data_IF_449176222259
#
_entry.id   IF_449176222259
#
_cell.length_a   1.000
_cell.length_b   1.000
_cell.length_c   1.000
_cell.angle_alpha   90.00
_cell.angle_beta   90.00
_cell.angle_gamma   90.00
#
_symmetry.space_group_name_H-M   'P 1'
#
loop_
_entity.id
_entity.type
_entity.pdbx_description
1 polymer ?
#
# COMPACT_ATOMS: atom_id res chain seq x y z
N UNK A 1 -0.16 0.02 -29.29
CA UNK A 1 -1.64 0.25 -28.19
C UNK A 1 -1.49 -0.35 -27.03
N UNK A 2 0.03 -0.33 -25.93
CA UNK A 2 0.45 -0.89 -25.07
C UNK A 2 -0.21 0.10 -24.08
N UNK A 3 -1.30 -0.75 -23.08
CA UNK A 3 -1.35 -0.43 -21.97
C UNK A 3 -0.47 -0.22 -20.79
N UNK A 4 0.12 1.07 -20.59
CA UNK A 4 0.84 1.38 -19.52
C UNK A 4 0.39 0.94 -18.22
N UNK A 5 0.25 -0.76 -17.79
CA UNK A 5 0.38 -1.63 -16.45
C UNK A 5 1.56 -0.87 -15.89
N UNK A 6 1.32 0.21 -15.43
CA UNK A 6 2.16 0.59 -14.15
C UNK A 6 2.30 -0.12 -13.14
N UNK A 7 3.04 -1.51 -13.15
CA UNK A 7 3.04 -2.38 -12.45
C UNK A 7 4.04 -2.19 -11.36
N UNK A 8 3.59 -1.68 -10.36
CA UNK A 8 4.01 -1.78 -9.03
C UNK A 8 4.13 -2.91 -8.87
N UNK A 9 5.00 -4.04 -9.39
CA UNK A 9 5.78 -5.13 -8.70
C UNK A 9 7.22 -4.49 -7.95
N UNK A 10 6.76 -4.66 -6.55
CA UNK A 10 7.84 -5.05 -6.01
C UNK A 10 8.56 -5.89 -5.31
N UNK A 11 9.43 -6.38 -7.06
CA UNK A 11 10.68 -7.26 -7.31
C UNK A 11 11.45 -6.50 -6.58
N UNK A 12 11.76 -6.33 -4.77
CA UNK A 12 13.29 -6.69 -4.79
C UNK A 12 13.06 -7.54 -3.86
N UNK A 13 14.19 -8.68 -3.98
CA UNK A 13 15.14 -9.51 -3.32
C UNK A 13 16.35 -8.67 -2.96
N UNK A 14 17.17 -8.26 -1.95
CA UNK A 14 18.01 -8.78 -1.39
C UNK A 14 17.36 -8.90 0.40
N UNK A 15 16.12 -9.86 0.93
CA UNK A 15 16.21 -10.74 1.99
C UNK A 15 15.23 -10.48 2.45
N UNK A 16 13.97 -11.79 1.89
CA UNK A 16 12.89 -12.29 2.85
C UNK A 16 12.07 -11.63 3.34
N UNK A 17 11.57 -10.62 3.50
CA UNK A 17 10.07 -10.42 4.71
C UNK A 17 10.03 -11.65 4.87
N UNK A 18 10.52 -11.94 6.03
CA UNK A 18 10.22 -13.10 6.77
C UNK A 18 9.02 -12.95 7.73
N UNK A 19 7.82 -13.71 6.84
CA UNK A 19 7.00 -13.52 7.57
C UNK A 19 7.46 -14.05 9.37
N UNK A 20 6.66 -12.75 10.05
CA UNK A 20 7.33 -13.46 11.27
C UNK A 20 5.90 -13.85 11.80
N UNK A 21 6.00 -15.23 11.45
CA UNK A 21 5.40 -16.91 12.25
C UNK A 21 5.67 -16.38 13.75
N UNK A 22 5.15 -15.87 14.32
CA UNK A 22 5.17 -15.70 15.81
C UNK A 22 6.40 -14.99 16.84
N UNK A 23 5.86 -13.58 17.14
CA UNK A 23 6.61 -13.44 18.26
C UNK A 23 6.23 -14.42 19.83
N UNK A 24 7.70 -15.20 20.13
CA UNK A 24 8.50 -16.04 21.20
C UNK A 24 7.42 -16.31 22.38
N UNK A 25 6.66 -17.65 22.26
CA UNK A 25 5.95 -18.02 23.43
C UNK A 25 5.61 -19.50 23.53
N UNK A 26 5.55 -20.34 22.23
CA UNK A 26 5.14 -21.68 22.29
C UNK A 26 5.20 -22.53 20.44
N UNK A 27 5.82 -23.79 21.11
CA UNK A 27 6.19 -23.92 20.30
C UNK A 27 5.20 -25.20 19.76
N UNK A 28 3.64 -25.32 19.66
CA UNK A 28 2.72 -25.51 18.48
C UNK A 28 2.03 -24.78 17.90
N UNK A 29 3.31 -24.54 16.52
CA UNK A 29 2.55 -23.44 15.45
C UNK A 29 2.08 -24.42 14.17
N UNK A 30 0.90 -24.07 13.56
CA UNK A 30 0.28 -24.49 12.07
C UNK A 30 1.06 -24.41 11.19
N UNK A 31 2.00 -23.57 10.98
CA UNK A 31 3.02 -22.86 10.19
C UNK A 31 2.09 -22.00 9.30
N UNK A 32 1.19 -21.45 10.04
CA UNK A 32 0.34 -20.05 8.93
C UNK A 32 0.75 -18.87 9.27
N UNK A 33 0.84 -18.03 8.58
CA UNK A 33 0.99 -16.76 8.84
C UNK A 33 -0.15 -16.39 9.53
N UNK A 34 0.29 -15.32 11.12
CA UNK A 34 -0.79 -14.61 11.55
C UNK A 34 -1.76 -13.61 10.95
N UNK A 35 -3.10 -13.35 10.85
CA UNK A 35 -3.74 -12.44 9.90
C UNK A 35 -3.32 -10.81 10.25
N UNK A 36 -2.47 -10.11 11.36
CA UNK A 36 -1.71 -9.42 11.43
C UNK A 36 -0.59 -8.91 10.62
N UNK A 37 -0.15 -9.78 10.44
CA UNK A 37 1.33 -9.90 9.64
C UNK A 37 0.67 -9.00 7.84
N UNK A 38 -0.40 -9.79 7.76
CA UNK A 38 -0.84 -9.56 6.11
C UNK A 38 -1.06 -7.60 6.60
N UNK A 39 -1.32 -7.45 7.37
CA UNK A 39 -1.06 -5.58 7.48
C UNK A 39 0.38 -5.00 6.86
N UNK A 40 1.26 -5.73 7.74
CA UNK A 40 2.60 -4.81 7.26
C UNK A 40 2.91 -4.96 6.22
N UNK A 41 2.58 -6.48 5.87
CA UNK A 41 2.73 -6.64 4.12
C UNK A 41 2.30 -5.30 3.06
N UNK A 42 1.17 -5.23 3.62
CA UNK A 42 0.04 -4.14 2.23
C UNK A 42 0.63 -2.92 3.12
N UNK A 43 1.24 -2.63 4.13
CA UNK A 43 1.94 -1.06 4.41
C UNK A 43 2.79 -1.21 3.60
N UNK A 44 3.84 -1.88 3.40
CA UNK A 44 4.86 -1.62 2.29
C UNK A 44 4.13 -1.44 1.15
N UNK A 45 3.49 -1.96 0.66
CA UNK A 45 3.26 -2.05 -0.75
C UNK A 45 2.13 -0.51 -0.61
N UNK A 46 1.21 -0.55 -0.01
CA UNK A 46 0.86 1.14 0.09
C UNK A 46 2.10 2.08 -0.04
N UNK A 47 2.98 2.12 0.80
CA UNK A 47 3.98 3.41 1.20
C UNK A 47 4.62 3.27 -0.37
N UNK A 48 4.93 2.30 -0.82
CA UNK A 48 5.58 2.27 -2.29
C UNK A 48 4.79 2.85 -3.28
N UNK A 49 3.62 2.50 -3.12
CA UNK A 49 3.09 3.36 -4.24
C UNK A 49 2.52 4.73 -3.98
N UNK A 50 2.05 4.84 -2.81
CA UNK A 50 1.95 6.63 -2.66
C UNK A 50 3.34 7.26 -3.00
N UNK A 51 4.58 6.82 -2.13
CA UNK A 51 5.42 7.58 -2.61
C UNK A 51 5.98 7.72 -4.13
N UNK A 52 5.65 6.53 -5.03
CA UNK A 52 5.89 6.99 -6.40
C UNK A 52 5.32 7.44 -6.71
N UNK A 53 3.81 8.49 -6.52
CA UNK A 53 3.28 8.98 -6.84
C UNK A 53 3.05 10.52 -6.13
N UNK A 54 4.08 10.40 -4.78
CA UNK A 54 4.04 12.21 -4.21
C UNK A 54 5.42 12.46 -3.47
N UNK A 55 6.45 11.63 -4.11
CA UNK A 55 7.72 12.10 -4.05
C UNK A 55 8.38 13.29 -4.95
N UNK A 56 7.83 13.04 -6.62
CA UNK A 56 7.56 14.36 -7.39
C UNK A 56 7.22 15.63 -6.62
N UNK A 57 6.13 15.47 -5.94
CA UNK A 57 5.96 17.04 -4.93
C UNK A 57 6.20 16.81 -3.34
N UNK A 58 6.75 16.37 -2.72
CA UNK A 58 7.67 16.82 -1.84
C UNK A 58 9.04 17.14 -2.46
N UNK A 59 9.19 16.63 -3.24
CA UNK A 59 10.56 17.47 -3.98
C UNK A 59 10.02 18.98 -4.59
N UNK A 60 8.86 19.27 -4.63
CA UNK A 60 8.67 20.21 -5.21
C UNK A 60 8.60 21.57 -4.48
N UNK A 61 7.73 20.91 -3.23
CA UNK A 61 7.53 21.65 -1.60
C UNK A 61 8.83 22.30 -1.18
N UNK A 62 9.99 21.12 -1.40
CA UNK A 62 10.91 21.55 -0.68
C UNK A 62 11.69 22.22 -1.44
N UNK A 63 11.64 21.97 -2.83
CA UNK A 63 12.68 23.19 -3.74
C UNK A 63 11.56 24.66 -3.52
N UNK A 64 10.21 24.94 -3.39
CA UNK A 64 9.81 26.30 -3.42
C UNK A 64 9.66 26.42 -1.96
N UNK A 65 10.17 26.23 -1.22
CA UNK A 65 10.94 26.87 0.05
C UNK A 65 9.58 27.02 1.13
N UNK A 66 8.54 26.18 0.87
CA UNK A 66 7.54 26.38 2.06
C UNK A 66 7.74 24.83 3.12
N UNK A 67 8.44 25.77 3.98
CA UNK A 67 8.90 25.58 5.01
C UNK A 67 6.86 25.07 6.32
N UNK A 68 6.93 23.80 6.08
CA UNK A 68 5.94 23.45 7.62
C UNK A 68 4.76 23.11 7.11
N UNK A 69 4.18 22.50 5.79
CA UNK A 69 3.11 21.77 5.48
C UNK A 69 3.49 20.17 5.23
N UNK A 70 4.28 19.66 6.40
CA UNK A 70 4.26 18.09 6.50
C UNK A 70 3.21 17.07 6.27
N UNK A 71 2.85 16.88 4.96
CA UNK A 71 1.73 16.60 4.36
C UNK A 71 1.90 14.37 5.31
N UNK A 72 0.71 13.71 4.99
CA UNK A 72 0.95 12.26 5.13
C UNK A 72 -0.25 11.81 4.54
N UNK A 73 -0.29 10.49 3.91
CA UNK A 73 -1.53 9.48 3.88
C UNK A 73 -2.11 8.75 4.53
N UNK A 74 -3.21 8.82 5.86
CA UNK A 74 -3.37 7.98 6.64
C UNK A 74 -4.35 7.22 6.40
N UNK A 75 -4.25 5.63 6.65
CA UNK A 75 -5.19 5.02 6.44
C UNK A 75 -6.35 5.16 7.49
N UNK A 76 -7.52 5.43 6.92
CA UNK A 76 -9.00 5.68 7.33
C UNK A 76 -9.92 4.17 7.71
N UNK A 77 -10.16 3.49 6.67
CA UNK A 77 -10.92 2.50 6.78
C UNK A 77 -10.15 1.04 6.19
N UNK A 78 -10.41 -0.09 6.40
CA UNK A 78 -9.76 -1.34 5.69
C UNK A 78 -10.27 -2.44 6.15
N UNK A 79 -11.17 -2.74 5.05
CA UNK A 79 -11.70 -3.96 4.75
C UNK A 79 -10.87 -4.95 4.20
N UNK A 80 -11.06 -6.88 4.99
CA UNK A 80 -9.98 -7.53 4.40
C UNK A 80 -10.91 -8.84 4.41
N UNK A 81 -10.41 -9.74 3.72
CA UNK A 81 -10.86 -11.16 3.62
C UNK A 81 -9.33 -11.77 3.50
N UNK A 82 -9.47 -12.90 4.57
CA UNK A 82 -8.80 -13.79 4.59
C UNK A 82 -9.33 -15.22 3.63
N UNK A 83 -8.84 -15.31 2.44
CA UNK A 83 -9.50 -16.22 1.63
C UNK A 83 -8.47 -17.46 1.68
N UNK A 84 -6.82 -17.48 1.66
CA UNK A 84 -6.40 -18.24 2.06
C UNK A 84 -4.74 -18.47 2.95
N UNK A 85 -3.97 -18.95 3.67
CA UNK A 85 -3.44 -18.88 4.21
C UNK A 85 -1.84 -19.08 4.21
N UNK A 86 -1.02 -17.93 3.81
CA UNK A 86 0.19 -18.50 3.86
C UNK A 86 0.66 -19.13 4.92
N UNK A 87 1.85 -19.79 4.36
CA UNK A 87 2.95 -20.49 5.11
C UNK A 87 4.36 -20.26 5.60
N UNK A 88 5.25 -20.67 6.14
CA UNK A 88 6.87 -20.36 6.22
C UNK A 88 7.22 -20.65 4.83
N UNK A 89 8.18 -19.53 4.46
CA UNK A 89 8.87 -19.82 3.49
C UNK A 89 7.98 -19.57 1.55
N UNK A 90 7.12 -19.01 1.68
CA UNK A 90 5.56 -18.50 0.83
C UNK A 90 6.75 -17.35 0.48
N UNK A 91 6.92 -17.34 -0.78
CA UNK A 91 6.96 -15.96 -1.56
C UNK A 91 6.31 -14.75 -1.70
N UNK A 92 5.41 -14.09 -1.28
CA UNK A 92 4.68 -13.34 -1.38
C UNK A 92 4.79 -12.01 -2.14
N UNK A 93 4.08 -11.30 -2.85
CA UNK A 93 3.83 -10.58 -3.97
C UNK A 93 2.73 -10.00 -3.25
N UNK A 94 2.33 -8.16 -3.11
CA UNK A 94 1.94 -7.32 -2.73
C UNK A 94 1.65 -6.45 -3.90
N UNK A 95 0.68 -6.47 -4.35
CA UNK A 95 -0.23 -5.90 -5.72
C UNK A 95 -1.39 -4.97 -5.08
N UNK A 96 -0.89 -3.47 -5.50
CA UNK A 96 -1.39 -2.45 -4.82
C UNK A 96 -2.05 -1.73 -6.27
N UNK A 97 -3.25 -0.84 -5.86
CA UNK A 97 -3.80 0.07 -7.26
C UNK A 97 -4.62 1.15 -6.70
N UNK A 98 -5.11 2.23 -6.91
CA UNK A 98 -6.32 3.05 -6.85
C UNK A 98 -7.38 2.29 -7.61
N UNK A 99 -8.28 2.58 -6.98
CA UNK A 99 -10.28 2.28 -7.64
C UNK A 99 -10.86 3.27 -7.50
N UNK A 100 -10.41 4.24 -6.95
CA UNK A 100 -11.34 5.89 -6.71
C UNK A 100 -10.12 6.63 -5.84
N UNK A 101 -10.52 8.12 -6.66
CA UNK A 101 -9.95 9.21 -5.57
C UNK A 101 -10.92 10.44 -5.55
N UNK A 102 -11.09 10.38 -4.53
CA UNK A 102 -12.16 11.52 -3.77
C UNK A 102 -11.54 12.74 -3.57
N UNK A 103 -11.97 13.81 -2.88
CA UNK A 103 -11.58 15.09 -2.63
C UNK A 103 -10.32 14.94 -1.73
N UNK A 104 -10.55 13.95 -0.40
CA UNK A 104 -9.06 14.16 0.33
C UNK A 104 -8.70 12.90 0.90
N UNK A 105 -9.27 12.16 0.16
CA UNK A 105 -9.22 10.35 -0.33
C UNK A 105 -9.00 9.58 -0.98
N UNK A 106 -8.36 8.30 -1.06
CA UNK A 106 -8.20 7.65 -2.04
C UNK A 106 -8.79 6.30 -1.59
N UNK A 107 -9.40 5.52 -2.33
CA UNK A 107 -9.87 4.04 -2.50
C UNK A 107 -8.21 3.53 -3.30
N UNK A 108 -7.84 2.28 -1.94
CA UNK A 108 -6.83 1.57 -2.91
C UNK A 108 -7.20 0.17 -2.77
N UNK A 109 -7.77 -1.13 -3.71
CA UNK A 109 -7.28 -1.95 -3.80
C UNK A 109 -6.02 -2.54 -3.55
N UNK A 110 -5.61 -3.90 -2.63
CA UNK A 110 -4.53 -4.30 -2.81
C UNK A 110 -4.72 -6.15 -2.71
N UNK A 111 -4.21 -7.02 -3.03
CA UNK A 111 -3.82 -8.19 -2.98
C UNK A 111 -2.90 -8.81 -2.38
N UNK A 112 -2.99 -9.52 -1.68
CA UNK A 112 -1.24 -10.13 -0.89
C UNK A 112 -1.61 -11.53 -1.87
N UNK A 113 -1.00 -11.75 -2.48
CA UNK A 113 -0.33 -13.56 -3.54
C UNK A 113 0.67 -14.37 -3.44
N UNK A 114 0.67 -15.37 -3.77
CA UNK A 114 1.19 -16.46 -4.05
C UNK A 114 1.47 -16.99 -5.43
N UNK A 115 2.27 -16.34 -5.87
CA UNK A 115 2.44 -16.49 -7.78
C UNK A 115 1.01 -16.04 -8.28
N UNK A 116 0.34 -16.41 -8.97
CA UNK A 116 -0.96 -16.28 -9.07
C UNK A 116 -2.36 -16.59 -8.59
N UNK A 117 -2.18 -17.22 -7.00
CA UNK A 117 -3.31 -17.12 -6.18
C UNK A 117 -3.47 -16.06 -5.08
N UNK A 118 -4.56 -15.46 -5.10
CA UNK A 118 -5.07 -14.52 -4.11
C UNK A 118 -4.64 -15.41 -2.51
N UNK A 119 -4.30 -14.56 -1.67
CA UNK A 119 -4.49 -14.88 -0.41
C UNK A 119 -5.44 -14.29 0.71
N UNK A 120 -5.15 -13.06 0.26
CA UNK A 120 -5.81 -12.02 1.28
C UNK A 120 -5.88 -10.53 0.32
N UNK A 121 -7.34 -10.22 0.02
CA UNK A 121 -8.00 -9.25 -0.49
C UNK A 121 -8.02 -8.03 0.38
N UNK A 122 -7.75 -6.79 -0.33
CA UNK A 122 -7.94 -5.72 1.01
C UNK A 122 -8.89 -4.47 -0.18
N UNK A 123 -9.70 -3.93 0.96
CA UNK A 123 -10.28 -2.83 0.20
C UNK A 123 -9.77 -1.45 1.52
N UNK A 124 -8.62 -0.38 1.23
CA UNK A 124 -8.19 0.36 2.05
C UNK A 124 -8.64 1.85 1.57
N UNK A 125 -9.44 2.82 2.55
CA UNK A 125 -9.90 4.18 2.32
C UNK A 125 -8.27 5.23 2.98
N UNK A 126 -7.42 5.86 1.74
CA UNK A 126 -6.56 6.68 2.61
C UNK A 126 -6.84 8.13 2.82
N UNK A 127 -6.53 8.46 3.90
CA UNK A 127 -6.52 10.22 3.35
C UNK A 127 -5.72 11.16 3.46
N UNK A 128 -5.57 12.05 2.86
CA UNK A 128 -4.44 13.02 2.93
C UNK A 128 -5.16 13.88 3.83
N UNK A 129 -3.47 14.29 5.18
CA UNK A 129 -3.55 15.07 5.95
C UNK A 129 -2.39 15.92 5.91
N UNK A 130 -2.96 17.08 6.22
CA UNK A 130 -1.64 18.22 6.32
C UNK A 130 -1.81 19.20 7.69
N UNK A 131 -0.74 19.52 8.47
CA UNK A 131 -1.10 20.15 9.55
C UNK A 131 -1.92 19.15 10.21
N UNK A 132 -1.86 18.33 10.56
CA UNK A 132 -2.53 17.51 11.74
C UNK A 132 -4.16 17.23 11.46
N UNK A 133 -4.67 18.19 10.00
CA UNK A 133 -6.40 17.41 9.56
C UNK A 133 -6.57 17.06 8.47
N UNK A 134 -7.64 16.16 7.93
CA UNK A 134 -7.84 15.92 6.51
C UNK A 134 -8.05 17.08 5.80
N UNK A 135 -7.47 17.10 4.47
CA UNK A 135 -7.56 18.24 3.34
C UNK A 135 -7.64 17.67 2.19
N UNK A 136 -8.13 18.43 0.84
CA UNK A 136 -8.34 17.89 0.03
C UNK A 136 -6.87 17.84 -0.58
N UNK A 137 -6.78 16.78 -0.98
CA UNK A 137 -5.42 16.38 -2.06
C UNK A 137 -5.20 17.54 -2.94
N UNK A 138 -4.19 17.93 -3.13
CA UNK A 138 -3.34 18.83 -4.11
C UNK A 138 -4.16 18.62 -5.29
N UNK A 139 -4.25 19.52 -6.48
CA UNK A 139 -4.64 19.26 -8.09
C UNK A 139 -3.78 18.34 -8.69
N UNK A 140 -2.52 18.44 -8.50
CA UNK A 140 -1.31 17.72 -9.22
C UNK A 140 -1.61 16.79 -8.44
N UNK A 141 -1.35 16.41 -7.32
CA UNK A 141 -1.24 15.16 -6.82
C UNK A 141 -2.57 14.19 -7.07
N UNK A 142 -3.55 14.48 -7.23
CA UNK A 142 -4.99 14.18 -7.67
C UNK A 142 -5.22 13.44 -8.83
N UNK A 143 -4.38 14.77 -9.52
CA UNK A 143 -4.20 14.28 -11.49
C UNK A 143 -3.51 13.25 -11.37
N UNK A 144 -2.17 12.74 -11.01
CA UNK A 144 -1.81 11.71 -10.75
C UNK A 144 -2.37 10.82 -10.50
N UNK A 145 -3.29 10.83 -9.66
CA UNK A 145 -3.71 9.26 -9.00
C UNK A 145 -5.00 9.24 -9.70
N UNK A 146 -5.50 10.58 -10.27
CA UNK A 146 -6.36 9.78 -11.32
C UNK A 146 -6.17 9.03 -12.61
N UNK A 147 -4.82 9.32 -13.32
CA UNK A 147 -4.16 8.91 -14.05
C UNK A 147 -3.94 7.43 -14.31
N UNK A 148 -3.31 7.09 -12.68
CA UNK A 148 -2.71 5.66 -12.35
C UNK A 148 -4.06 4.89 -11.95
N UNK A 149 -5.42 5.34 -12.11
CA UNK A 149 -6.70 4.28 -11.95
C UNK A 149 -6.55 3.60 -13.15
N UNK A 150 -6.78 2.30 -13.15
CA UNK A 150 -6.74 1.06 -13.92
C UNK A 150 -7.96 1.01 -14.42
N UNK A 151 -8.40 1.74 -16.34
CA UNK A 151 -9.40 1.31 -16.73
C UNK A 151 -9.50 -0.03 -17.56
#
# INVERSE_FOLDING_TARGET
MESTLVHAIALQRPNEIKALCCDVGKPEFSGIVYHANYLRFMERGRTNHLRLMGAEQQALFEQAGAEEASFAFVVRSMHLDFLKPARMDDVLDVVTWPVAVKGASIMLAQEVRRGEVVLVKAEVQVAFISGGRAQPIPKSIRALMKADLIS
#
